data_IF_734861554628
#
_entry.id   IF_734861554628
#
_cell.length_a   1.000
_cell.length_b   1.000
_cell.length_c   1.000
_cell.angle_alpha   90.00
_cell.angle_beta   90.00
_cell.angle_gamma   90.00
#
_symmetry.space_group_name_H-M   'P 1'
#
loop_
_entity.id
_entity.type
_entity.pdbx_description
1 polymer ?
#
# COMPACT_ATOMS: atom_id res chain seq x y z
N UNK A 1 5.77 -41.13 -23.66
CA UNK A 1 6.06 -40.88 -22.28
C UNK A 1 6.26 -38.97 -22.06
N UNK A 2 7.35 -38.65 -22.97
CA UNK A 2 8.25 -37.70 -23.04
C UNK A 2 7.30 -36.49 -23.67
N UNK A 3 6.19 -36.38 -24.36
CA UNK A 3 5.95 -35.41 -24.63
C UNK A 3 4.56 -34.77 -23.88
N UNK A 4 3.86 -35.61 -23.54
CA UNK A 4 2.64 -35.34 -22.30
C UNK A 4 3.44 -34.54 -20.87
N UNK A 5 4.73 -34.80 -20.37
CA UNK A 5 5.25 -34.65 -19.33
C UNK A 5 5.58 -32.51 -20.23
N UNK A 6 6.39 -32.28 -21.11
CA UNK A 6 6.33 -30.64 -21.97
C UNK A 6 5.40 -29.97 -22.15
N UNK A 7 3.96 -31.06 -22.07
CA UNK A 7 2.59 -30.39 -22.41
C UNK A 7 2.11 -29.87 -21.11
N UNK A 8 2.06 -30.95 -20.13
CA UNK A 8 1.73 -30.60 -18.87
C UNK A 8 2.70 -29.46 -18.19
N UNK A 9 4.07 -29.01 -18.69
CA UNK A 9 4.75 -28.64 -18.01
C UNK A 9 4.30 -26.86 -18.68
N UNK A 10 4.55 -26.71 -20.14
CA UNK A 10 3.44 -25.58 -20.76
C UNK A 10 2.30 -25.11 -20.06
N UNK A 11 1.15 -26.24 -19.66
CA UNK A 11 0.04 -26.09 -19.09
C UNK A 11 0.04 -24.80 -17.55
N UNK A 12 1.30 -25.70 -17.13
CA UNK A 12 1.66 -25.28 -15.90
C UNK A 12 2.10 -23.89 -15.51
N UNK A 13 3.37 -23.47 -16.82
CA UNK A 13 3.55 -22.18 -16.98
C UNK A 13 2.64 -21.49 -17.40
N UNK A 14 1.27 -21.63 -18.04
CA UNK A 14 0.42 -20.66 -18.60
C UNK A 14 0.00 -20.32 -17.82
N UNK A 15 -0.59 -20.99 -16.78
CA UNK A 15 -1.59 -20.78 -15.61
C UNK A 15 -0.93 -20.15 -14.43
N UNK A 16 0.07 -20.10 -14.27
CA UNK A 16 1.33 -19.60 -13.34
C UNK A 16 1.19 -17.79 -13.95
N UNK A 17 1.54 -17.65 -15.02
CA UNK A 17 1.56 -16.51 -15.47
C UNK A 17 0.21 -15.65 -16.39
N UNK A 18 -0.95 -16.33 -15.96
CA UNK A 18 -2.41 -15.93 -15.85
C UNK A 18 -2.61 -15.59 -14.57
N UNK A 19 -2.67 -16.60 -13.92
CA UNK A 19 -2.60 -16.38 -12.24
C UNK A 19 -1.92 -14.42 -11.88
N UNK A 20 -0.55 -14.45 -11.79
CA UNK A 20 0.00 -13.76 -11.90
C UNK A 20 -0.18 -12.25 -12.85
N UNK A 21 -0.47 -12.54 -13.81
CA UNK A 21 -1.25 -11.12 -14.72
C UNK A 21 -2.80 -11.01 -14.30
N UNK A 22 -3.60 -11.76 -14.13
CA UNK A 22 -5.02 -11.38 -12.84
C UNK A 22 -4.66 -10.91 -11.48
N UNK A 23 -3.52 -11.00 -11.08
CA UNK A 23 -3.71 -10.51 -9.73
C UNK A 23 -3.17 -9.32 -9.48
N UNK A 24 -1.95 -9.21 -10.41
CA UNK A 24 -1.47 -7.74 -11.44
C UNK A 24 -2.38 -6.91 -11.58
N UNK A 25 -3.49 -7.29 -12.34
CA UNK A 25 -4.92 -6.95 -12.99
C UNK A 25 -5.85 -6.02 -12.00
N UNK A 26 -6.09 -7.18 -10.78
CA UNK A 26 -7.06 -6.79 -9.55
C UNK A 26 -6.36 -5.91 -8.40
N UNK A 27 -4.92 -5.87 -8.82
CA UNK A 27 -4.59 -5.23 -7.89
C UNK A 27 -4.60 -3.86 -8.20
N UNK A 28 -4.56 -3.72 -9.72
CA UNK A 28 -4.21 -2.16 -10.27
C UNK A 28 -5.87 -1.75 -10.42
N UNK A 29 -7.06 -2.74 -9.96
CA UNK A 29 -8.50 -2.02 -10.49
C UNK A 29 -9.20 -2.22 -8.87
N UNK A 30 -8.03 -1.97 -7.62
CA UNK A 30 -8.36 -1.81 -6.22
C UNK A 30 -9.54 -2.98 -6.11
N UNK A 31 -9.46 -4.10 -6.45
CA UNK A 31 -10.22 -5.10 -6.33
C UNK A 31 -9.23 -6.47 -5.58
N UNK A 32 -8.42 -6.19 -4.69
CA UNK A 32 -7.51 -7.07 -3.76
C UNK A 32 -7.44 -6.61 -2.41
N UNK A 33 -7.19 -7.78 -1.68
CA UNK A 33 -6.27 -7.90 -0.56
C UNK A 33 -5.29 -6.44 -0.60
N UNK A 34 -5.18 -6.01 0.32
CA UNK A 34 -4.37 -4.91 0.49
C UNK A 34 -2.63 -6.00 0.37
N UNK A 35 -2.09 -5.88 -0.36
CA UNK A 35 -0.90 -6.77 -0.59
C UNK A 35 0.62 -5.86 0.15
N UNK A 36 0.28 -4.79 0.91
CA UNK A 36 2.15 -4.28 1.02
C UNK A 36 2.53 -3.41 -0.24
N UNK A 37 1.93 -3.86 -1.23
CA UNK A 37 2.86 -3.57 -2.42
C UNK A 37 2.43 -1.98 -3.05
N UNK A 38 3.83 -1.67 -3.02
CA UNK A 38 4.04 0.45 -3.07
C UNK A 38 3.25 0.45 -4.75
N UNK A 39 2.37 -0.74 -5.49
CA UNK A 39 2.22 -0.24 -6.58
C UNK A 39 0.90 -0.71 -6.56
N UNK A 40 -0.45 0.48 -6.64
CA UNK A 40 -1.82 0.55 -6.49
C UNK A 40 -2.03 1.44 -6.10
N UNK A 41 -3.56 1.34 -6.62
CA UNK A 41 -4.77 2.91 -5.83
C UNK A 41 -4.61 3.27 -4.42
N UNK A 42 -3.94 2.72 -3.72
CA UNK A 42 -3.50 3.28 -2.20
C UNK A 42 -1.66 3.49 -2.53
N UNK A 43 -1.18 4.04 -3.42
CA UNK A 43 0.08 3.78 -3.82
C UNK A 43 1.22 4.66 -2.44
N UNK A 44 0.70 5.82 -2.50
CA UNK A 44 1.00 6.89 -1.25
C UNK A 44 0.15 6.63 0.05
N UNK A 45 -1.02 6.41 0.15
CA UNK A 45 -1.31 5.77 1.90
C UNK A 45 0.03 4.19 1.79
N UNK A 46 0.23 3.34 1.39
CA UNK A 46 0.94 2.40 1.51
C UNK A 46 2.54 2.93 2.06
N UNK A 47 2.99 3.51 0.73
CA UNK A 47 4.70 4.20 1.30
C UNK A 47 4.55 5.02 2.34
N UNK A 48 3.38 5.86 2.85
CA UNK A 48 3.51 6.45 4.07
C UNK A 48 3.21 5.51 5.16
N UNK A 49 2.27 4.67 5.25
CA UNK A 49 2.29 3.57 6.23
C UNK A 49 3.47 2.71 6.80
N UNK A 50 3.87 2.30 5.65
CA UNK A 50 5.31 1.50 5.72
C UNK A 50 6.23 2.14 6.26
N UNK A 51 6.27 3.87 6.30
CA UNK A 51 7.05 4.49 6.69
C UNK A 51 7.30 4.89 8.29
N UNK A 52 5.70 4.89 8.53
CA UNK A 52 5.68 4.95 9.81
C UNK A 52 5.81 3.72 10.77
N UNK A 53 5.31 2.82 9.98
CA UNK A 53 5.60 1.00 11.03
C UNK A 53 7.30 0.80 10.80
N UNK A 54 7.90 1.31 10.10
CA UNK A 54 9.22 1.33 10.15
C UNK A 54 10.41 1.98 11.33
N UNK A 55 9.22 3.13 11.72
CA UNK A 55 9.66 4.17 12.86
C UNK A 55 9.17 3.53 13.94
N UNK A 56 10.47 3.43 15.16
CA UNK A 56 10.38 2.36 16.71
C UNK A 56 9.26 3.55 17.41
N UNK A 57 9.56 4.72 17.25
CA UNK A 57 9.14 6.20 17.75
C UNK A 57 7.66 6.51 17.80
N UNK A 58 6.82 5.56 16.51
CA UNK A 58 5.77 6.11 16.48
C UNK A 58 4.58 4.51 16.52
N UNK A 59 3.81 4.44 16.94
CA UNK A 59 2.40 3.38 17.01
C UNK A 59 1.80 3.69 16.26
N UNK A 60 1.03 3.03 15.15
CA UNK A 60 -0.28 3.33 14.34
C UNK A 60 -1.35 2.58 15.18
N UNK A 61 -2.40 3.81 15.33
CA UNK A 61 -3.27 3.31 16.64
C UNK A 61 -4.24 3.56 15.63
N UNK A 62 -4.49 3.85 14.35
CA UNK A 62 -5.91 3.85 13.95
C UNK A 62 -5.23 4.45 12.08
N UNK A 63 -5.81 3.91 10.93
CA UNK A 63 -5.61 4.34 9.65
C UNK A 63 -6.85 4.34 8.88
N UNK A 64 -7.77 5.58 8.37
CA UNK A 64 -8.67 6.18 8.14
C UNK A 64 -8.53 6.18 6.43
N UNK A 65 -9.13 5.73 5.84
CA UNK A 65 -9.14 5.65 3.94
C UNK A 65 -10.13 6.13 3.58
N UNK A 66 -10.42 7.16 2.91
CA UNK A 66 -11.63 7.40 2.32
C UNK A 66 -12.16 7.11 1.21
N UNK A 67 -13.16 6.90 1.22
CA UNK A 67 -13.72 6.06 -0.17
C UNK A 67 -14.19 6.81 -1.34
N UNK A 68 -13.72 8.32 -1.49
CA UNK A 68 -13.69 8.61 -2.64
C UNK A 68 -12.13 8.07 -3.27
N UNK A 69 -12.34 7.19 -3.79
CA UNK A 69 -10.85 6.28 -4.35
C UNK A 69 -10.07 7.43 -4.87
N UNK A 70 -10.52 8.43 -6.15
CA UNK A 70 -9.44 9.37 -7.14
C UNK A 70 -8.92 10.25 -6.43
N UNK A 71 -9.08 10.30 -4.71
CA UNK A 71 -8.21 11.75 -4.51
C UNK A 71 -7.00 10.87 -3.74
N UNK A 72 -6.95 9.47 -3.03
CA UNK A 72 -5.87 8.97 -2.09
C UNK A 72 -6.58 9.59 -0.77
N UNK A 73 -7.57 10.50 -0.47
CA UNK A 73 -7.49 11.00 1.10
C UNK A 73 -7.56 10.03 1.72
N UNK A 74 -6.46 10.12 2.90
CA UNK A 74 -6.33 9.06 4.37
C UNK A 74 -5.84 9.55 5.47
N UNK A 75 -6.30 9.23 6.70
CA UNK A 75 -5.55 9.70 7.79
C UNK A 75 -5.55 8.41 8.49
N UNK A 76 -4.02 9.24 9.25
CA UNK A 76 -2.73 7.83 10.07
C UNK A 76 -3.15 8.75 11.48
N UNK A 77 -3.73 7.71 12.60
CA UNK A 77 -3.37 8.28 13.60
C UNK A 77 -1.86 7.20 14.73
N UNK A 78 -1.54 8.62 14.96
CA UNK A 78 0.39 7.58 15.03
C UNK A 78 0.11 7.82 16.90
N UNK A 79 0.57 6.97 17.66
CA UNK A 79 0.96 7.61 19.28
C UNK A 79 2.43 7.48 19.27
N UNK A 80 2.73 8.59 20.03
CA UNK A 80 4.52 9.06 19.87
C UNK A 80 5.11 7.91 21.14
N UNK A 81 5.97 8.09 21.48
CA UNK A 81 6.71 7.20 22.96
C UNK A 81 6.04 8.04 23.88
N UNK A 82 5.78 9.24 23.87
CA UNK A 82 5.33 9.73 25.08
C UNK A 82 3.66 9.89 25.32
N UNK A 83 3.53 8.85 24.74
CA UNK A 83 2.18 8.49 24.98
C UNK A 83 0.77 9.47 24.24
N UNK A 84 1.62 10.79 22.98
CA UNK A 84 0.29 11.48 22.52
C UNK A 84 0.17 10.99 21.50
N UNK A 85 -1.46 10.98 21.37
CA UNK A 85 -2.12 10.99 19.76
C UNK A 85 -2.10 11.57 18.78
N UNK A 86 -1.50 11.76 17.63
CA UNK A 86 -1.44 12.65 16.56
C UNK A 86 -1.97 12.27 15.37
N UNK A 87 -3.10 13.08 14.84
CA UNK A 87 -3.68 12.74 13.91
C UNK A 87 -3.27 13.55 12.10
N UNK A 88 -2.63 12.61 11.55
CA UNK A 88 -2.13 12.87 9.82
C UNK A 88 -3.21 12.90 9.25
N UNK A 89 -3.55 13.45 8.60
CA UNK A 89 -4.57 13.91 7.35
C UNK A 89 -4.11 14.46 5.82
N UNK A 90 -4.22 13.43 4.78
CA UNK A 90 -3.07 13.55 4.11
C UNK A 90 -4.71 13.60 2.57
N UNK A 91 -4.97 14.70 2.60
CA UNK A 91 -6.17 15.63 1.21
C UNK A 91 -5.20 15.31 -0.19
N UNK A 92 -5.79 14.98 -0.94
CA UNK A 92 -5.70 15.10 -2.15
C UNK A 92 -3.92 14.49 -2.40
N UNK A 93 -3.49 13.64 -1.81
CA UNK A 93 -2.08 12.40 -1.63
C UNK A 93 -1.77 12.18 -3.33
N UNK A 94 -2.58 11.94 -3.82
CA UNK A 94 -2.34 11.54 -5.48
C UNK A 94 -1.92 12.74 -6.13
N UNK A 95 -2.00 14.23 -6.00
CA UNK A 95 -1.58 15.24 -6.72
C UNK A 95 0.08 15.52 -5.63
N UNK A 96 0.34 15.08 -4.57
CA UNK A 96 1.73 15.84 -4.13
C UNK A 96 2.64 14.18 -4.30
N UNK A 97 3.30 15.18 -4.29
CA UNK A 97 5.12 13.90 -4.98
C UNK A 97 5.00 13.67 -3.01
N UNK A 98 5.50 12.13 -2.80
CA UNK A 98 5.67 11.47 -1.78
C UNK A 98 6.64 12.05 -0.90
N UNK A 99 7.35 12.86 -1.03
CA UNK A 99 8.53 13.49 -0.28
C UNK A 99 7.83 14.81 0.61
N UNK A 100 6.68 15.32 -0.10
CA UNK A 100 6.03 16.11 1.03
C UNK A 100 5.03 15.58 2.26
N UNK A 101 4.34 14.42 2.06
CA UNK A 101 3.81 13.69 2.97
C UNK A 101 4.49 13.65 3.86
N UNK A 102 5.75 12.58 3.52
CA UNK A 102 6.56 12.33 4.55
C UNK A 102 7.67 13.41 5.20
N UNK A 103 7.19 14.71 4.78
CA UNK A 103 8.05 15.90 5.35
C UNK A 103 7.40 16.12 6.57
N UNK A 104 5.43 15.65 6.53
CA UNK A 104 4.28 16.11 7.32
C UNK A 104 4.61 15.12 8.70
N UNK A 105 5.01 13.95 7.90
CA UNK A 105 5.74 12.93 8.78
C UNK A 105 6.81 13.37 10.02
N UNK A 106 7.81 13.83 9.45
CA UNK A 106 8.83 14.37 10.17
C UNK A 106 7.97 15.73 11.41
N UNK A 107 7.36 16.59 10.74
CA UNK A 107 7.11 17.07 12.02
C UNK A 107 6.19 16.43 13.23
N UNK A 108 5.64 15.02 13.06
CA UNK A 108 5.20 15.06 14.52
C UNK A 108 6.85 13.88 15.33
N UNK A 109 7.46 13.89 14.32
CA UNK A 109 8.60 13.12 15.18
C UNK A 109 9.30 13.98 16.08
N UNK A 110 9.66 15.23 15.71
CA UNK A 110 9.88 16.56 16.53
C UNK A 110 9.57 16.45 18.15
#
# INVERSE_FOLDING_TARGET
>A
MKSKTKFCLGLATLVASLSILTLFSLDRIGIGPNLGLSFGYYGQFNQVLAHVEANPDLEVVRTTLHRDTALEDFYITVRTQDEHEVRLQFEEAHTRPLSDLLQELEKVEM
#
